data_IF_577647476762
#
_entry.id   IF_577647476762
#
_cell.length_a   1.000
_cell.length_b   1.000
_cell.length_c   1.000
_cell.angle_alpha   90.00
_cell.angle_beta   90.00
_cell.angle_gamma   90.00
#
_symmetry.space_group_name_H-M   'P 1'
#
loop_
_entity.id
_entity.type
_entity.pdbx_description
1 polymer ?
#
# COMPACT_ATOMS: atom_id res chain seq x y z
N UNK A 1 -22.87 -12.20 -20.01
CA UNK A 1 -22.70 -12.23 -18.97
C UNK A 1 -21.91 -11.28 -19.03
N UNK A 2 -22.55 -10.07 -19.08
CA UNK A 2 -21.39 -8.74 -19.87
C UNK A 2 -21.19 -7.56 -18.50
N UNK A 3 -20.95 -7.79 -17.56
CA UNK A 3 -20.47 -7.15 -16.25
C UNK A 3 -19.31 -6.92 -15.85
N UNK A 4 -18.57 -6.40 -16.94
CA UNK A 4 -16.82 -6.36 -16.29
C UNK A 4 -16.38 -4.72 -15.36
N UNK A 5 -17.45 -3.76 -15.57
CA UNK A 5 -17.57 -2.92 -14.61
C UNK A 5 -18.48 -2.76 -14.40
N UNK A 6 -18.82 -2.67 -12.56
CA UNK A 6 -19.85 -2.29 -12.28
C UNK A 6 -20.29 -0.42 -12.33
N UNK A 7 -21.04 0.26 -12.39
CA UNK A 7 -22.29 1.54 -12.46
C UNK A 7 -21.23 2.30 -11.62
N UNK A 8 -20.70 1.80 -10.42
CA UNK A 8 -20.23 2.78 -9.08
C UNK A 8 -19.00 2.70 -9.37
N UNK A 9 -17.86 2.30 -10.66
CA UNK A 9 -16.97 2.05 -10.42
C UNK A 9 -15.90 3.73 -10.96
N UNK A 10 -14.94 3.92 -10.32
CA UNK A 10 -14.30 5.18 -10.78
C UNK A 10 -13.05 5.38 -11.17
N UNK A 11 -12.97 5.90 -12.65
CA UNK A 11 -11.89 5.62 -12.81
C UNK A 11 -11.11 6.74 -13.16
N UNK A 12 -9.71 7.58 -12.67
CA UNK A 12 -9.46 8.96 -13.00
C UNK A 12 -7.70 8.79 -13.41
N UNK A 13 -8.03 9.62 -14.55
CA UNK A 13 -6.26 9.69 -15.05
C UNK A 13 -5.45 8.67 -15.25
N UNK A 14 -6.38 7.29 -15.67
CA UNK A 14 -5.67 5.47 -15.50
C UNK A 14 -6.07 4.82 -16.63
N UNK A 15 -4.83 3.86 -17.21
CA UNK A 15 -5.13 3.04 -17.62
C UNK A 15 -5.85 1.56 -17.22
N UNK A 16 -6.77 1.56 -17.95
CA UNK A 16 -7.19 0.20 -17.25
C UNK A 16 -7.64 -0.75 -18.60
N UNK A 17 -6.90 -1.86 -18.62
CA UNK A 17 -7.04 -2.85 -19.83
C UNK A 17 -8.45 -3.47 -19.76
N UNK A 18 -9.34 -3.89 -20.57
CA UNK A 18 -10.66 -3.83 -21.21
C UNK A 18 -11.14 -5.44 -20.27
N UNK A 19 -10.10 -6.21 -20.36
CA UNK A 19 -10.15 -7.90 -19.32
C UNK A 19 -9.97 -7.38 -17.66
N UNK A 20 -9.87 -6.20 -17.44
CA UNK A 20 -10.23 -6.10 -16.15
C UNK A 20 -11.09 -6.17 -15.49
N UNK A 21 -11.36 -6.82 -14.08
CA UNK A 21 -12.87 -6.64 -13.29
C UNK A 21 -12.35 -5.25 -12.61
N UNK A 22 -13.48 -4.22 -12.63
CA UNK A 22 -13.58 -3.61 -11.38
C UNK A 22 -15.00 -3.59 -10.46
N UNK A 23 -14.74 -3.86 -9.71
CA UNK A 23 -16.11 -3.76 -8.46
C UNK A 23 -16.66 -3.00 -7.95
N UNK A 24 -17.95 -3.02 -6.52
CA UNK A 24 -18.80 -2.14 -6.84
C UNK A 24 -17.90 -0.67 -5.99
N UNK A 25 -17.82 0.11 -6.45
CA UNK A 25 -17.60 1.20 -5.87
C UNK A 25 -15.74 1.07 -6.03
N UNK A 26 -15.43 0.34 -6.50
CA UNK A 26 -13.42 0.55 -6.81
C UNK A 26 -13.26 1.94 -7.14
N UNK A 27 -12.00 2.39 -6.71
CA UNK A 27 -11.48 3.99 -7.04
C UNK A 27 -10.11 3.60 -7.95
N UNK A 28 -10.12 3.39 -9.32
CA UNK A 28 -8.34 3.77 -9.82
C UNK A 28 -8.26 5.00 -10.02
N UNK A 29 -7.10 5.64 -9.39
CA UNK A 29 -6.80 6.87 -9.92
C UNK A 29 -5.17 6.92 -10.19
N UNK A 30 -4.69 7.73 -11.28
CA UNK A 30 -3.53 7.60 -11.68
C UNK A 30 -2.69 6.49 -11.35
N UNK A 31 -3.29 5.66 -12.23
CA UNK A 31 -2.96 4.15 -11.85
C UNK A 31 -3.18 3.29 -13.79
N UNK A 32 -2.17 2.56 -13.70
CA UNK A 32 -2.13 1.10 -14.42
C UNK A 32 -3.05 0.29 -13.87
N UNK A 33 -4.11 -0.58 -14.60
CA UNK A 33 -4.42 -1.63 -13.99
C UNK A 33 -4.40 -2.59 -15.71
N UNK A 34 -3.48 -3.91 -15.60
CA UNK A 34 -3.11 -3.99 -16.73
C UNK A 34 -4.31 -6.07 -16.76
N UNK A 35 -3.86 -6.44 -17.99
CA UNK A 35 -4.90 -7.64 -18.23
C UNK A 35 -5.21 -8.01 -17.12
N UNK A 36 -7.00 -8.59 -17.37
CA UNK A 36 -7.14 -9.98 -16.30
C UNK A 36 -6.83 -9.51 -14.53
N UNK A 37 -7.02 -8.38 -14.37
CA UNK A 37 -6.70 -7.71 -13.22
C UNK A 37 -8.12 -7.85 -12.88
N UNK A 38 -8.11 -8.08 -11.24
CA UNK A 38 -9.41 -7.77 -10.45
C UNK A 38 -9.03 -6.58 -9.60
N UNK A 39 -10.28 -5.76 -9.19
CA UNK A 39 -9.91 -4.76 -8.05
C UNK A 39 -11.35 -5.04 -7.37
N UNK A 40 -11.91 -5.86 -5.98
CA UNK A 40 -12.81 -6.12 -5.51
C UNK A 40 -13.92 -4.78 -5.03
N UNK A 41 -14.55 -4.56 -3.45
CA UNK A 41 -15.38 -3.78 -4.01
C UNK A 41 -15.01 -2.83 -2.91
N UNK A 42 -14.95 -1.72 -2.91
CA UNK A 42 -14.29 -0.38 -1.87
C UNK A 42 -12.74 -0.34 -2.48
N UNK A 43 -12.25 -0.99 -2.94
CA UNK A 43 -11.02 -1.15 -3.05
C UNK A 43 -10.24 -0.15 -3.79
N UNK A 44 -9.27 0.79 -3.56
CA UNK A 44 -9.20 2.32 -3.83
C UNK A 44 -7.21 1.40 -4.23
N UNK A 45 -7.06 2.11 -5.99
CA UNK A 45 -5.57 1.76 -6.38
C UNK A 45 -5.51 3.19 -7.04
N UNK A 46 -4.39 3.95 -6.27
CA UNK A 46 -3.75 4.94 -7.07
C UNK A 46 -2.17 5.24 -6.65
N UNK A 47 -1.76 6.15 -7.75
CA UNK A 47 -0.64 5.98 -8.15
C UNK A 47 0.33 4.49 -8.45
N UNK A 48 -0.35 4.20 -8.86
CA UNK A 48 0.43 2.29 -8.76
C UNK A 48 0.18 1.56 -10.13
N UNK A 49 1.01 0.76 -10.20
CA UNK A 49 0.76 -0.40 -11.59
C UNK A 49 0.24 -1.80 -10.32
N UNK A 50 -0.91 -2.50 -11.24
CA UNK A 50 -0.77 -3.65 -11.34
C UNK A 50 -0.42 -4.10 -12.42
N UNK A 51 0.42 -5.52 -12.65
CA UNK A 51 0.33 -6.68 -13.79
C UNK A 51 -0.88 -7.67 -13.94
N UNK A 52 -0.77 -7.90 -14.97
CA UNK A 52 -1.24 -8.48 -15.51
C UNK A 52 -1.80 -9.72 -14.11
N UNK A 53 -3.19 -10.22 -13.94
CA UNK A 53 -3.55 -11.13 -13.22
C UNK A 53 -3.42 -11.09 -11.77
N UNK A 54 -3.58 -9.66 -11.49
CA UNK A 54 -3.19 -9.36 -9.83
C UNK A 54 -4.72 -9.02 -9.12
N UNK A 55 -4.77 -9.71 -8.22
CA UNK A 55 -6.23 -9.85 -8.03
C UNK A 55 -6.02 -8.78 -6.68
N UNK A 56 -6.74 -7.86 -6.13
CA UNK A 56 -7.24 -7.02 -5.24
C UNK A 56 -8.30 -7.15 -4.36
N UNK A 57 -8.42 -8.20 -3.19
CA UNK A 57 -9.81 -8.39 -2.66
C UNK A 57 -10.34 -6.54 -2.19
N UNK A 58 -11.42 -6.83 -1.38
CA UNK A 58 -12.51 -5.85 -1.29
C UNK A 58 -11.73 -4.98 0.14
N UNK A 59 -12.08 -3.52 -0.05
CA UNK A 59 -11.46 -2.74 1.01
C UNK A 59 -10.24 -2.48 1.05
N UNK A 60 -9.18 -2.54 -0.10
CA UNK A 60 -8.04 -2.22 0.18
C UNK A 60 -7.60 -0.88 -0.09
N UNK A 61 -6.38 -0.29 0.36
CA UNK A 61 -5.54 1.00 -0.18
C UNK A 61 -4.49 0.49 -0.62
N UNK A 62 -3.99 0.37 -1.76
CA UNK A 62 -3.14 0.68 -2.62
C UNK A 62 -2.81 1.76 -3.37
N UNK A 63 -1.51 2.12 -2.78
CA UNK A 63 -0.83 3.88 -2.66
C UNK A 63 0.58 3.99 -3.44
N UNK A 64 0.86 4.23 -4.20
CA UNK A 64 2.30 4.26 -5.00
C UNK A 64 3.04 3.12 -4.74
N UNK A 65 2.30 1.89 -5.82
CA UNK A 65 3.00 0.57 -5.54
C UNK A 65 2.81 -0.03 -7.17
N UNK A 66 3.76 -1.05 -6.79
CA UNK A 66 4.03 -1.84 -7.98
C UNK A 66 4.02 -3.40 -7.70
N UNK A 67 3.21 -4.04 -8.19
CA UNK A 67 2.49 -5.37 -7.89
C UNK A 67 2.68 -6.17 -9.17
N UNK A 68 3.40 -7.14 -8.59
CA UNK A 68 3.98 -8.38 -10.05
C UNK A 68 2.66 -9.14 -10.17
N UNK A 69 2.88 -9.37 -11.36
CA UNK A 69 2.23 -10.86 -11.88
C UNK A 69 1.55 -12.18 -10.55
N UNK A 70 0.37 -12.44 -11.09
CA UNK A 70 -0.51 -13.52 -10.17
C UNK A 70 0.04 -12.80 -8.75
N UNK A 71 0.13 -11.91 -7.97
CA UNK A 71 -0.07 -11.77 -6.78
C UNK A 71 -1.47 -11.17 -6.37
N UNK A 72 -1.67 -11.70 -5.12
CA UNK A 72 -3.10 -11.49 -4.39
C UNK A 72 -3.19 -11.01 -3.52
N UNK A 73 -4.09 -9.95 -2.28
CA UNK A 73 -4.06 -9.36 -1.77
C UNK A 73 -5.36 -10.20 -0.89
N UNK A 74 -5.68 -10.45 0.30
CA UNK A 74 -6.69 -10.72 0.89
C UNK A 74 -7.60 -9.02 1.62
N UNK A 75 -8.31 -8.83 1.84
CA UNK A 75 -9.26 -7.86 2.36
C UNK A 75 -8.87 -7.16 3.51
N UNK A 76 -9.10 -5.55 2.96
CA UNK A 76 -8.48 -4.99 4.22
C UNK A 76 -7.04 -4.55 4.65
N UNK A 77 -6.38 -4.86 3.10
CA UNK A 77 -5.27 -4.33 3.39
C UNK A 77 -4.57 -3.01 3.08
N UNK A 78 -3.61 -2.73 3.45
CA UNK A 78 -2.75 -1.29 3.24
C UNK A 78 -1.47 -1.15 2.88
N UNK A 79 -1.01 -1.21 1.39
CA UNK A 79 0.15 -1.26 0.78
C UNK A 79 0.47 0.16 0.03
N UNK A 80 1.57 0.65 1.09
CA UNK A 80 2.46 1.97 0.33
C UNK A 80 3.34 1.79 0.07
N UNK A 81 3.63 2.85 -1.07
CA UNK A 81 5.16 2.79 -2.04
C UNK A 81 5.99 1.43 -1.59
N UNK A 82 5.55 0.77 -2.23
CA UNK A 82 5.94 -0.64 -2.26
C UNK A 82 6.02 -1.33 -3.79
N UNK A 83 7.59 -2.01 -4.34
CA UNK A 83 7.64 -3.29 -5.20
C UNK A 83 7.31 -4.59 -4.97
N UNK A 84 6.04 -5.03 -4.90
CA UNK A 84 5.64 -6.35 -4.94
C UNK A 84 5.55 -7.06 -5.98
N UNK A 85 6.38 -8.01 -5.84
CA UNK A 85 7.40 -9.29 -6.84
C UNK A 85 6.08 -10.24 -7.21
N UNK A 86 6.04 -11.07 -8.55
CA UNK A 86 5.30 -12.00 -8.85
C UNK A 86 5.34 -13.24 -7.91
N UNK A 87 3.63 -13.95 -7.90
CA UNK A 87 2.87 -14.66 -7.35
C UNK A 87 2.95 -14.84 -5.84
N UNK A 88 3.14 -13.65 -5.61
CA UNK A 88 2.87 -13.27 -3.92
C UNK A 88 1.33 -13.68 -3.50
N UNK A 89 1.68 -14.20 -2.02
CA UNK A 89 0.21 -14.22 -1.35
C UNK A 89 0.05 -13.61 -0.39
N UNK A 90 -0.91 -12.25 -0.58
CA UNK A 90 -0.70 -11.33 0.98
C UNK A 90 -2.28 -11.56 1.49
N UNK A 91 -2.02 -12.30 2.42
CA UNK A 91 -3.42 -12.59 3.56
C UNK A 91 -4.27 -11.26 3.75
N UNK A 92 -5.29 -11.17 4.67
CA UNK A 92 -6.13 -10.57 5.20
C UNK A 92 -5.62 -9.23 6.06
N UNK A 93 -5.90 -7.78 6.19
CA UNK A 93 -5.50 -7.09 7.56
C UNK A 93 -3.84 -6.50 7.36
N UNK A 94 -2.92 -6.73 6.55
CA UNK A 94 -1.71 -7.07 5.99
C UNK A 94 -1.21 -5.33 5.66
N UNK A 95 -0.20 -4.78 6.62
CA UNK A 95 -0.26 -3.07 6.26
C UNK A 95 1.38 -3.30 5.60
N UNK A 96 1.66 -3.09 4.70
CA UNK A 96 3.47 -2.80 4.05
C UNK A 96 3.85 -1.47 3.89
N UNK A 97 4.56 -0.72 4.46
CA UNK A 97 5.18 0.29 4.41
C UNK A 97 4.55 1.92 4.46
N UNK A 98 3.52 1.51 6.02
CA UNK A 98 3.03 2.60 6.29
C UNK A 98 4.04 3.86 6.77
N UNK A 99 3.16 5.16 6.78
CA UNK A 99 4.31 6.04 6.76
C UNK A 99 4.49 6.19 8.25
N UNK A 100 5.62 6.59 8.72
CA UNK A 100 5.98 6.89 9.99
C UNK A 100 6.13 8.42 9.94
N UNK A 101 5.97 8.37 11.50
CA UNK A 101 6.90 9.64 11.98
C UNK A 101 8.41 9.83 12.54
N UNK A 102 9.15 11.45 12.35
CA UNK A 102 9.95 11.68 12.87
C UNK A 102 10.31 11.47 14.30
N UNK A 103 11.04 10.96 15.00
CA UNK A 103 11.08 10.72 16.13
C UNK A 103 12.15 11.47 16.84
N UNK A 104 12.95 11.75 15.97
CA UNK A 104 13.83 12.67 15.90
C UNK A 104 13.91 14.34 16.23
N UNK A 105 12.83 14.45 15.72
CA UNK A 105 12.23 16.00 16.26
C UNK A 105 11.28 16.06 17.78
N UNK A 106 11.42 17.05 18.00
CA UNK A 106 10.73 17.95 19.14
C UNK A 106 9.50 16.86 19.43
N UNK A 107 8.61 16.61 18.49
CA UNK A 107 7.51 16.14 18.55
C UNK A 107 7.28 15.62 17.32
N UNK A 108 6.36 14.46 17.61
CA UNK A 108 6.15 13.20 16.40
C UNK A 108 4.89 14.02 15.69
N UNK A 109 4.14 14.86 16.72
CA UNK A 109 3.13 15.47 16.06
C UNK A 109 3.45 15.98 14.47
N UNK A 110 2.15 15.95 13.54
CA UNK A 110 2.01 16.89 12.07
C UNK A 110 2.38 18.17 12.12
N UNK A 111 2.11 18.97 13.06
CA UNK A 111 2.28 20.42 12.88
C UNK A 111 3.78 20.98 12.52
N UNK A 112 5.05 20.35 12.67
CA UNK A 112 5.65 20.45 11.98
C UNK A 112 5.88 20.49 11.03
N UNK A 113 5.19 20.21 10.55
CA UNK A 113 5.41 19.50 8.58
C UNK A 113 3.97 19.97 8.04
N UNK A 114 2.72 20.06 8.43
CA UNK A 114 1.35 20.77 8.09
C UNK A 114 0.42 21.39 8.71
N UNK A 115 0.76 22.56 8.15
CA UNK A 115 -0.19 23.82 8.54
C UNK A 115 -1.48 23.90 8.62
N UNK A 116 -2.18 22.65 8.25
CA UNK A 116 -3.82 22.60 8.71
C UNK A 116 -3.95 22.98 10.66
N UNK A 117 -2.83 22.73 10.84
CA UNK A 117 -2.63 22.73 12.70
C UNK A 117 -2.66 24.00 13.33
N UNK A 118 -2.11 25.27 12.64
CA UNK A 118 -1.86 26.85 12.45
C UNK A 118 -1.19 26.54 13.89
N UNK A 119 -0.18 25.85 14.06
CA UNK A 119 0.75 26.12 14.92
C UNK A 119 2.26 27.08 14.67
N UNK A 120 2.27 26.53 13.61
CA UNK A 120 3.49 27.18 12.76
C UNK A 120 2.80 27.93 11.30
N UNK A 121 3.65 28.91 11.33
CA UNK A 121 2.97 29.53 9.55
C UNK A 121 4.18 28.59 8.71
N UNK A 122 3.43 28.64 7.08
CA UNK A 122 3.96 27.72 6.42
C UNK A 122 5.65 27.83 5.90
N UNK A 123 5.69 28.85 6.32
CA UNK A 123 6.91 29.62 5.69
C UNK A 123 7.99 28.77 7.08
N UNK A 124 7.75 28.41 7.96
CA UNK A 124 8.05 27.71 8.87
C UNK A 124 8.18 26.01 9.21
N UNK A 125 7.68 25.48 8.00
CA UNK A 125 7.19 24.08 8.18
C UNK A 125 8.51 23.80 7.96
N UNK A 126 9.05 22.19 8.49
CA UNK A 126 9.70 21.33 8.47
C UNK A 126 9.54 20.51 7.26
N UNK A 127 10.70 19.97 6.14
CA UNK A 127 10.83 19.28 4.93
C UNK A 127 10.53 17.80 5.90
N UNK A 128 9.62 16.91 5.54
CA UNK A 128 9.13 15.54 5.87
C UNK A 128 8.70 15.07 4.13
N UNK A 129 9.23 13.78 3.89
CA UNK A 129 9.03 12.50 3.31
C UNK A 129 8.81 11.52 3.99
N UNK A 130 7.33 10.95 3.67
CA UNK A 130 6.81 9.99 4.61
C UNK A 130 6.61 8.61 3.55
N UNK A 131 7.40 8.82 1.99
CA UNK A 131 7.23 7.36 1.60
C UNK A 131 8.54 7.19 0.57
N UNK A 132 9.85 7.96 1.56
CA UNK A 132 10.90 8.20 0.53
C UNK A 132 11.56 6.97 0.95
N UNK A 133 11.44 5.84 1.66
CA UNK A 133 12.05 4.56 1.70
C UNK A 133 10.67 3.47 1.39
N UNK A 134 10.86 2.88 0.21
CA UNK A 134 10.10 1.88 -0.61
C UNK A 134 10.33 0.41 0.38
N UNK A 135 9.32 -0.37 0.48
CA UNK A 135 9.64 -1.63 0.82
C UNK A 135 9.69 -2.25 -0.57
N UNK A 136 10.66 -3.66 -0.09
CA UNK A 136 10.82 -4.70 -1.98
C UNK A 136 10.25 -5.68 -1.34
N UNK A 137 9.63 -6.34 -1.76
CA UNK A 137 9.29 -7.40 -1.17
C UNK A 137 9.16 -8.15 -2.67
N UNK A 138 9.88 -9.51 -2.09
CA UNK A 138 10.27 -10.53 -4.08
C UNK A 138 9.16 -11.03 -4.38
N UNK A 139 9.70 -12.21 -5.05
CA UNK A 139 8.91 -13.04 -5.76
C UNK A 139 8.55 -14.47 -4.61
N UNK A 140 7.45 -14.91 -4.60
CA UNK A 140 6.25 -15.93 -4.45
C UNK A 140 6.30 -15.73 -2.35
N UNK A 141 6.20 -14.36 -2.42
CA UNK A 141 6.40 -14.13 -0.96
C UNK A 141 5.10 -14.15 -0.43
N UNK A 142 4.24 -15.34 0.76
CA UNK A 142 3.79 -15.21 1.94
C UNK A 142 3.71 -14.66 3.03
N UNK A 143 2.74 -13.71 2.87
CA UNK A 143 2.49 -12.80 3.95
C UNK A 143 1.30 -13.14 4.74
N UNK A 144 1.20 -13.31 6.04
CA UNK A 144 0.18 -14.28 6.80
C UNK A 144 -0.65 -12.80 7.88
N UNK A 145 -1.98 -13.25 8.04
CA UNK A 145 -2.82 -12.12 8.37
C UNK A 145 -2.25 -11.70 9.47
N UNK A 146 -2.73 -9.82 9.22
CA UNK A 146 -2.30 -8.94 9.80
C UNK A 146 -0.94 -8.81 10.37
N UNK A 147 0.04 -9.05 9.71
CA UNK A 147 1.22 -8.80 9.41
C UNK A 147 1.47 -7.11 8.91
N UNK A 148 2.27 -6.24 9.80
CA UNK A 148 2.94 -5.41 9.04
C UNK A 148 4.21 -5.22 8.93
N UNK A 149 4.38 -4.88 7.80
CA UNK A 149 5.64 -4.86 6.94
C UNK A 149 6.55 -3.38 7.28
N UNK A 150 7.16 -2.97 8.01
CA UNK A 150 7.66 -1.46 7.77
C UNK A 150 8.36 -0.82 7.01
N UNK A 151 7.86 0.10 6.14
CA UNK A 151 8.75 0.31 5.56
C UNK A 151 9.98 0.96 5.10
N UNK A 152 10.82 0.62 3.89
CA UNK A 152 12.03 0.67 4.10
C UNK A 152 12.93 -1.11 3.80
N UNK A 153 11.84 -1.86 4.19
CA UNK A 153 12.21 -3.45 4.77
C UNK A 153 11.80 -3.71 2.87
N UNK A 154 13.06 -5.13 2.65
CA UNK A 154 13.16 -5.58 1.76
C UNK A 154 13.11 -6.96 2.08
N UNK A 155 11.88 -7.94 1.34
CA UNK A 155 12.04 -9.22 1.88
C UNK A 155 12.49 -10.06 0.61
N UNK A 156 13.20 -11.00 1.01
CA UNK A 156 13.52 -12.08 -0.34
C UNK A 156 12.12 -13.44 -0.64
N UNK A 157 12.97 -13.16 -2.01
CA UNK A 157 12.12 -14.58 -2.63
C UNK A 157 11.60 -15.71 -2.05
N UNK A 158 10.47 -16.44 -1.58
CA UNK A 158 10.14 -17.54 -1.04
C UNK A 158 10.01 -17.12 0.28
N UNK A 159 10.01 -16.26 0.74
CA UNK A 159 10.31 -16.28 2.55
C UNK A 159 8.63 -16.22 2.79
N UNK A 160 8.56 -16.43 3.92
CA UNK A 160 7.31 -16.86 4.63
C UNK A 160 7.20 -16.05 5.72
N UNK A 161 5.90 -15.06 6.07
CA UNK A 161 5.63 -14.44 6.86
C UNK A 161 4.56 -14.70 8.26
N UNK A 162 4.41 -15.77 8.83
CA UNK A 162 3.18 -16.65 9.81
C UNK A 162 2.80 -15.47 10.63
N UNK A 163 3.22 -14.40 11.28
CA UNK A 163 2.49 -14.09 12.29
C UNK A 163 2.63 -12.44 12.30
N UNK A 164 2.42 -11.49 13.03
CA UNK A 164 2.18 -10.68 13.67
C UNK A 164 3.55 -10.54 14.34
N UNK A 165 4.38 -10.33 13.34
CA UNK A 165 5.94 -10.12 14.12
C UNK A 165 5.90 -8.36 14.56
N UNK A 166 5.51 -8.63 15.75
CA UNK A 166 5.81 -7.35 16.33
C UNK A 166 7.67 -7.20 16.53
N UNK A 167 8.23 -6.93 15.27
CA UNK A 167 9.63 -6.30 15.18
C UNK A 167 10.13 -5.38 16.30
N UNK A 168 10.16 -5.85 17.40
CA UNK A 168 10.32 -4.44 18.37
C UNK A 168 11.98 -4.22 18.03
N UNK A 169 11.86 -3.13 17.20
CA UNK A 169 13.33 -2.54 17.34
C UNK A 169 13.34 -1.73 18.41
N UNK A 170 14.27 -2.30 19.26
CA UNK A 170 14.95 -1.68 20.17
C UNK A 170 15.03 -0.28 20.06
N UNK A 171 13.77 0.04 21.33
CA UNK A 171 13.37 1.00 21.53
C UNK A 171 14.65 1.36 22.61
N UNK A 172 15.63 1.97 22.31
CA UNK A 172 16.61 2.87 23.37
C UNK A 172 15.81 3.98 23.75
N UNK A 173 15.31 3.50 25.11
CA UNK A 173 15.13 4.90 25.78
C UNK A 173 15.79 5.48 26.39
N UNK A 174 16.31 6.41 25.95
CA UNK A 174 17.11 7.81 26.23
C UNK A 174 15.63 8.18 26.98
N UNK A 175 15.86 7.94 28.69
CA UNK A 175 15.32 9.21 29.01
C UNK A 175 16.41 10.28 29.99
N UNK A 176 16.45 11.30 29.62
CA UNK A 176 17.01 12.25 30.22
C UNK A 176 16.23 13.13 30.76
#
# INVERSE_FOLDING_TARGET
MNDKKDDNVFIIDSMVADSARLFFRAEVKESEVNEMCIVGDHSRVRQSILSEYVSIDRNNLIMGCNVGRYTYTGPFDMLFNSVIGNFCSISYGVTIGPPEHDYNKISTHPFLYNGRYGILNNENLLPVSKFDKPCNIGHDVWIGCNVTVLRGVTIGNGAVLLVQMLLLIKMSLHMQ
#
